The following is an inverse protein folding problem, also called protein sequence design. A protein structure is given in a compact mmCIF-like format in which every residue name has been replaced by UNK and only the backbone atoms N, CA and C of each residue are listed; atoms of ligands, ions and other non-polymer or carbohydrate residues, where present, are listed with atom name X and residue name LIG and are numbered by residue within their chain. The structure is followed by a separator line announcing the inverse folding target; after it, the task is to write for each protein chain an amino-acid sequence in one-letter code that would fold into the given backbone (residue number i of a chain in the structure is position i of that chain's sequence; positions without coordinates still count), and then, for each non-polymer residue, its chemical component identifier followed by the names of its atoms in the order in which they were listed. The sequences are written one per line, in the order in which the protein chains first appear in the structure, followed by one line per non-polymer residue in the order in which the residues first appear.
data_IF_009961985926
#
_entry.id   IF_009961985926
#
_cell.length_a   1.000
_cell.length_b   1.000
_cell.length_c   1.000
_cell.angle_alpha   90.00
_cell.angle_beta   90.00
_cell.angle_gamma   90.00
#
_symmetry.space_group_name_H-M   'P 1'
#
loop_
_entity.id
_entity.type
_entity.pdbx_description
1 polymer ?
#
# COMPACT_ATOMS: atom_id res chain seq x y z
N UNK A 1 14.25 13.18 -30.96
CA UNK A 1 13.63 12.55 -30.15
C UNK A 1 14.11 12.13 -29.17
N UNK A 2 14.02 11.99 -28.18
CA UNK A 2 14.84 11.24 -27.09
C UNK A 2 14.35 9.78 -26.43
N UNK A 3 14.35 8.92 -26.73
CA UNK A 3 13.85 7.74 -26.14
C UNK A 3 14.13 7.67 -24.49
N UNK A 4 12.97 8.12 -23.71
CA UNK A 4 12.70 8.14 -22.26
C UNK A 4 12.75 6.85 -22.14
N UNK A 5 13.80 5.96 -21.16
CA UNK A 5 13.60 4.31 -20.54
C UNK A 5 12.44 4.89 -19.64
N UNK A 6 11.49 3.47 -19.77
CA UNK A 6 10.94 3.45 -18.51
C UNK A 6 11.73 2.07 -17.73
N UNK A 7 11.83 2.53 -16.77
CA UNK A 7 12.62 1.63 -15.43
C UNK A 7 11.14 1.47 -15.38
N UNK A 8 10.75 0.12 -15.13
CA UNK A 8 9.69 -0.62 -14.30
C UNK A 8 10.32 -1.16 -13.00
N UNK A 9 9.42 -0.58 -12.22
CA UNK A 9 9.54 -0.73 -10.48
C UNK A 9 9.49 -2.36 -10.35
N UNK A 10 8.27 -3.12 -10.77
CA UNK A 10 7.67 -3.62 -11.18
C UNK A 10 8.75 -5.30 -11.64
N UNK A 11 9.83 -4.68 -12.41
CA UNK A 11 10.96 -5.61 -13.17
C UNK A 11 11.77 -5.62 -11.79
N UNK A 12 11.86 -4.72 -11.04
CA UNK A 12 13.26 -4.94 -9.92
C UNK A 12 12.81 -5.48 -8.79
N UNK A 13 11.25 -5.75 -8.56
CA UNK A 13 11.08 -6.37 -7.24
C UNK A 13 10.39 -7.83 -8.09
N UNK A 14 10.17 -7.83 -9.16
CA UNK A 14 9.82 -9.48 -9.67
C UNK A 14 11.04 -10.26 -9.85
N UNK A 15 12.22 -9.73 -10.01
CA UNK A 15 13.10 -10.35 -10.31
C UNK A 15 14.65 -10.87 -8.90
N UNK A 16 13.75 -10.38 -7.81
CA UNK A 16 14.21 -11.43 -7.10
C UNK A 16 13.26 -12.01 -6.09
N UNK A 17 12.48 -12.51 -6.69
CA UNK A 17 11.07 -13.37 -6.05
C UNK A 17 10.83 -14.51 -7.02
N UNK A 18 11.14 -14.97 -8.37
CA UNK A 18 10.94 -15.90 -9.37
C UNK A 18 11.59 -17.24 -9.15
N UNK A 19 12.06 -17.57 -8.06
CA UNK A 19 13.66 -18.03 -7.99
C UNK A 19 12.97 -18.99 -7.02
N UNK A 20 12.07 -19.21 -6.30
CA UNK A 20 11.50 -19.54 -4.61
C UNK A 20 10.06 -20.15 -4.92
N UNK A 21 10.31 -21.75 -5.59
CA UNK A 21 8.70 -22.41 -5.20
C UNK A 21 8.74 -22.84 -3.65
N UNK A 22 8.20 -22.79 -2.75
CA UNK A 22 7.89 -23.66 -1.93
C UNK A 22 7.18 -25.32 -1.99
N UNK A 23 7.80 -26.16 -1.36
CA UNK A 23 6.61 -27.48 -1.76
C UNK A 23 5.92 -27.78 -0.76
N UNK A 24 4.60 -28.52 -1.26
CA UNK A 24 3.59 -28.70 0.04
C UNK A 24 3.47 -29.81 1.39
N UNK A 25 3.63 -28.64 2.03
CA UNK A 25 3.59 -29.44 3.63
C UNK A 25 2.89 -28.37 4.27
N UNK A 26 2.03 -28.93 4.89
CA UNK A 26 1.11 -27.95 6.11
C UNK A 26 1.92 -27.45 7.51
N UNK A 27 2.30 -26.15 7.67
CA UNK A 27 2.90 -26.13 9.03
C UNK A 27 2.14 -25.53 10.54
N UNK A 28 1.88 -26.56 11.41
CA UNK A 28 0.70 -26.28 12.36
C UNK A 28 1.49 -24.72 13.00
N UNK A 29 1.03 -23.53 13.39
CA UNK A 29 1.18 -22.62 13.66
C UNK A 29 1.05 -22.52 15.29
N UNK A 30 2.15 -22.58 16.18
CA UNK A 30 1.69 -22.61 18.19
C UNK A 30 1.50 -20.67 18.04
N UNK A 31 0.74 -19.98 18.31
CA UNK A 31 0.37 -18.66 18.99
C UNK A 31 1.02 -18.48 20.11
N UNK A 32 2.57 -17.79 19.83
CA UNK A 32 3.27 -17.24 20.69
C UNK A 32 2.63 -15.76 20.90
N UNK A 33 1.77 -15.23 22.25
CA UNK A 33 2.26 -13.98 22.27
C UNK A 33 3.32 -13.55 23.35
N UNK A 34 3.96 -12.09 22.55
CA UNK A 34 5.22 -11.82 23.17
C UNK A 34 4.99 -10.43 23.49
N UNK A 35 5.19 -10.10 24.58
CA UNK A 35 4.85 -9.07 25.94
C UNK A 35 6.13 -7.86 24.82
N UNK A 36 6.73 -7.84 23.67
CA UNK A 36 7.26 -6.73 23.27
C UNK A 36 7.12 -5.21 23.06
N UNK A 37 5.68 -5.03 22.81
CA UNK A 37 4.99 -3.91 22.08
C UNK A 37 5.07 -2.92 22.71
N UNK A 38 5.13 -2.92 24.39
CA UNK A 38 4.50 -1.32 24.75
C UNK A 38 5.75 -0.47 24.81
N UNK A 39 6.97 -0.87 24.50
CA UNK A 39 8.37 -0.05 24.34
C UNK A 39 8.33 1.20 23.10
N UNK A 40 7.82 0.16 21.98
CA UNK A 40 7.76 0.60 20.67
C UNK A 40 6.71 2.31 20.49
N UNK A 41 5.44 1.74 21.01
CA UNK A 41 4.66 2.64 21.23
C UNK A 41 4.38 4.12 21.69
N UNK A 42 5.21 4.32 22.73
CA UNK A 42 6.13 5.24 23.45
C UNK A 42 7.06 6.16 22.96
N UNK A 43 7.49 5.32 21.90
CA UNK A 43 8.77 6.27 21.29
C UNK A 43 8.29 6.94 20.25
N UNK A 44 7.11 6.56 19.59
CA UNK A 44 6.76 7.19 18.27
C UNK A 44 5.03 8.13 17.93
N UNK A 45 4.86 8.07 19.46
CA UNK A 45 3.22 8.42 19.81
C UNK A 45 3.44 10.22 20.07
N UNK A 46 4.80 10.34 19.97
CA UNK A 46 5.13 12.12 19.53
C UNK A 46 5.18 12.23 18.25
N UNK A 47 4.40 12.73 17.78
CA UNK A 47 4.18 13.71 16.59
C UNK A 47 4.75 14.47 16.35
N UNK A 48 6.34 14.78 17.28
CA UNK A 48 7.57 15.49 16.83
C UNK A 48 8.76 15.09 16.78
N UNK A 49 9.71 15.31 15.99
CA UNK A 49 11.11 14.42 15.82
C UNK A 49 12.02 14.33 16.79
N UNK A 50 11.75 13.59 17.79
CA UNK A 50 12.89 13.62 19.29
C UNK A 50 13.87 13.47 18.92
N UNK A 51 14.81 13.83 17.66
CA UNK A 51 16.00 13.41 17.71
C UNK A 51 16.66 14.53 16.41
N UNK A 52 16.12 15.05 15.92
CA UNK A 52 16.64 16.04 14.73
C UNK A 52 17.20 15.80 14.20
N UNK A 53 17.08 14.55 13.04
CA UNK A 53 17.87 13.85 12.18
C UNK A 53 17.64 13.96 10.77
N UNK A 54 19.04 13.83 9.98
CA UNK A 54 19.53 14.66 8.74
C UNK A 54 18.01 14.15 7.94
N UNK A 55 17.08 15.23 7.26
CA UNK A 55 16.39 15.18 6.15
C UNK A 55 16.98 13.70 5.36
N UNK A 56 16.04 12.83 4.80
CA UNK A 56 16.11 12.02 3.90
C UNK A 56 16.42 12.97 2.68
N UNK A 57 18.11 12.51 1.99
CA UNK A 57 18.37 13.58 1.04
C UNK A 57 17.87 12.97 -0.49
N UNK A 58 17.11 11.91 -0.12
CA UNK A 58 16.63 11.51 -1.51
C UNK A 58 15.19 11.33 -1.79
N UNK A 59 14.53 11.85 -0.73
CA UNK A 59 12.77 12.15 -0.82
C UNK A 59 12.47 13.16 -2.25
N UNK A 60 11.76 12.22 -3.35
CA UNK A 60 11.68 12.97 -4.48
C UNK A 60 10.83 14.79 -3.94
N UNK A 61 10.48 15.68 -5.26
CA UNK A 61 9.70 16.38 -4.50
C UNK A 61 8.28 15.93 -4.63
N UNK A 62 7.99 15.94 -3.46
CA UNK A 62 5.91 15.77 -2.73
C UNK A 62 5.40 16.33 -3.32
N UNK A 63 3.91 15.94 -4.67
CA UNK A 63 2.86 16.67 -4.93
C UNK A 63 2.08 16.51 -4.45
N UNK A 64 1.10 17.30 -3.93
CA UNK A 64 -0.23 17.25 -3.49
C UNK A 64 -1.41 16.69 -4.74
N UNK A 65 -1.88 15.25 -4.02
CA UNK A 65 -2.91 15.05 -4.99
C UNK A 65 -3.96 15.98 -5.78
N UNK A 66 -4.13 15.82 -6.42
CA UNK A 66 -5.13 16.69 -6.93
C UNK A 66 -6.56 16.34 -6.67
N UNK A 67 -7.55 17.33 -6.77
CA UNK A 67 -8.68 17.01 -6.63
C UNK A 67 -9.72 16.43 -8.13
N UNK A 68 -10.65 15.25 -8.01
CA UNK A 68 -10.77 15.06 -9.15
C UNK A 68 -12.14 16.20 -9.85
N UNK A 69 -11.88 16.22 -10.99
CA UNK A 69 -12.66 17.22 -11.62
C UNK A 69 -14.33 17.43 -11.46
N UNK A 70 -14.64 16.13 -11.60
CA UNK A 70 -15.97 15.41 -11.97
C UNK A 70 -16.79 15.31 -10.08
N UNK A 71 -15.40 14.57 -9.29
CA UNK A 71 -15.96 14.50 -7.59
C UNK A 71 -15.13 15.40 -6.76
N UNK A 72 -14.93 16.13 -6.02
CA UNK A 72 -14.15 17.08 -5.54
C UNK A 72 -13.66 16.40 -4.07
N UNK A 73 -14.51 15.73 -3.90
CA UNK A 73 -14.24 14.55 -2.54
C UNK A 73 -13.18 13.56 -2.65
N UNK A 74 -12.90 13.25 -4.09
CA UNK A 74 -11.99 12.08 -4.92
C UNK A 74 -10.60 12.79 -4.54
N UNK A 75 -9.40 12.02 -4.34
CA UNK A 75 -7.93 12.51 -4.55
C UNK A 75 -7.84 11.55 -5.86
N UNK A 76 -6.78 12.18 -6.46
CA UNK A 76 -6.29 11.74 -7.70
C UNK A 76 -4.77 11.82 -7.67
N UNK A 77 -4.53 10.86 -8.00
CA UNK A 77 -3.23 9.76 -7.90
C UNK A 77 -2.83 9.47 -9.70
N UNK A 78 -1.52 9.66 -9.91
CA UNK A 78 -0.90 8.96 -11.44
C UNK A 78 -1.87 10.17 -11.82
N UNK A 79 -1.74 11.45 -12.17
CA UNK A 79 -3.10 12.08 -12.98
C UNK A 79 -4.03 11.75 -13.41
N UNK A 80 -5.17 10.85 -12.35
CA UNK A 80 -6.19 10.30 -12.65
C UNK A 80 -6.69 9.16 -12.91
N UNK A 81 -5.18 8.39 -12.77
CA UNK A 81 -5.36 6.92 -13.43
C UNK A 81 -6.03 5.91 -11.94
N UNK A 82 -5.62 6.57 -10.77
CA UNK A 82 -6.36 5.94 -9.47
C UNK A 82 -6.97 7.17 -8.77
N UNK A 83 -8.17 7.06 -8.31
CA UNK A 83 -8.84 7.89 -7.50
C UNK A 83 -9.33 7.36 -6.56
N UNK A 84 -9.21 7.75 -4.89
CA UNK A 84 -9.36 7.38 -3.83
C UNK A 84 -10.52 7.95 -2.94
N UNK A 85 -10.91 7.11 -2.42
CA UNK A 85 -12.19 8.71 -1.56
C UNK A 85 -11.60 7.74 -0.70
N UNK A 86 -11.80 9.02 0.82
CA UNK A 86 -11.82 8.29 2.61
C UNK A 86 -13.26 8.85 2.61
N UNK A 87 -13.77 7.51 3.01
CA UNK A 87 -15.07 7.02 3.58
C UNK A 87 -15.48 6.78 4.55
N UNK A 88 -16.65 6.66 5.42
CA UNK A 88 -17.02 6.23 6.77
C UNK A 88 -17.62 5.15 6.30
N UNK A 89 -18.56 3.72 7.05
CA UNK A 89 -19.50 3.16 6.83
C UNK A 89 -20.24 3.60 8.16
N UNK A 90 -21.23 2.87 8.23
CA UNK A 90 -22.38 2.95 9.09
C UNK A 90 -21.98 2.79 10.62
N UNK A 91 -20.92 2.20 10.97
CA UNK A 91 -20.30 1.85 12.15
C UNK A 91 -19.54 2.77 12.30
N UNK A 92 -19.15 3.93 11.79
CA UNK A 92 -18.00 4.60 11.49
C UNK A 92 -16.43 4.56 11.06
N UNK A 93 -16.76 3.05 10.50
CA UNK A 93 -15.29 2.85 10.71
C UNK A 93 -14.50 3.17 9.10
N UNK A 94 -13.18 3.10 9.23
CA UNK A 94 -12.76 3.92 7.58
C UNK A 94 -12.93 2.73 6.70
N UNK A 95 -13.55 3.49 5.39
CA UNK A 95 -13.34 2.64 4.25
C UNK A 95 -12.81 3.63 3.25
N UNK A 96 -11.95 2.84 2.25
CA UNK A 96 -11.59 3.03 1.50
C UNK A 96 -11.98 2.74 0.40
N UNK A 97 -12.05 3.76 -0.54
CA UNK A 97 -12.94 3.35 -2.04
C UNK A 97 -11.62 3.87 -2.92
N UNK A 98 -11.38 2.87 -4.08
CA UNK A 98 -10.47 3.52 -4.90
C UNK A 98 -11.10 3.18 -6.35
N UNK A 99 -10.79 3.77 -7.30
CA UNK A 99 -10.94 3.49 -8.48
C UNK A 99 -9.86 3.19 -9.77
N UNK A 100 -9.98 2.28 -9.68
CA UNK A 100 -8.48 1.88 -10.76
C UNK A 100 -9.03 2.08 -12.19
N UNK A 101 -8.42 3.07 -13.18
CA UNK A 101 -8.76 3.08 -14.46
C UNK A 101 -8.41 2.09 -15.78
N UNK A 102 -9.29 1.60 -16.23
CA UNK A 102 -9.11 0.75 -17.30
C UNK A 102 -8.19 1.54 -18.51
N UNK A 103 -7.23 0.22 -18.78
CA UNK A 103 -6.08 0.61 -19.58
C UNK A 103 -4.80 1.60 -19.44
N UNK A 104 -4.88 2.29 -17.93
CA UNK A 104 -3.73 3.22 -17.59
C UNK A 104 -2.45 1.64 -17.38
N UNK A 105 -1.22 3.04 -17.66
CA UNK A 105 -0.39 1.85 -16.73
C UNK A 105 0.47 1.78 -15.73
N UNK A 106 -0.78 2.40 -15.12
CA UNK A 106 -0.76 2.94 -13.67
C UNK A 106 -1.27 1.71 -13.07
N UNK A 107 -2.79 1.91 -13.30
CA UNK A 107 -4.09 0.99 -12.98
C UNK A 107 -4.71 -0.01 -13.54
N UNK A 108 -4.72 -0.17 -14.94
CA UNK A 108 -5.17 -0.86 -15.69
C UNK A 108 -4.19 -1.96 -16.53
N UNK A 109 -3.15 -2.42 -16.37
CA UNK A 109 -2.24 -2.81 -16.55
C UNK A 109 -1.74 -4.35 -16.10
N UNK A 110 -2.87 -4.97 -15.77
CA UNK A 110 -2.55 -6.36 -15.02
C UNK A 110 -1.50 -6.13 -13.52
N UNK A 111 -1.27 -7.25 -13.64
CA UNK A 111 -0.23 -7.32 -12.39
C UNK A 111 1.19 -6.13 -12.33
N UNK A 112 1.51 -5.39 -13.53
CA UNK A 112 2.41 -4.71 -13.90
C UNK A 112 2.08 -3.57 -13.88
N UNK A 113 0.65 -2.91 -13.22
CA UNK A 113 0.42 -1.34 -12.82
C UNK A 113 1.58 -1.16 -11.70
N UNK A 114 1.67 0.38 -11.38
CA UNK A 114 2.34 0.81 -10.50
C UNK A 114 1.70 0.94 -9.58
N UNK A 115 0.21 1.19 -9.36
CA UNK A 115 -0.59 1.20 -8.14
C UNK A 115 -1.40 -0.52 -7.70
N UNK A 116 -0.99 -1.62 -8.50
CA UNK A 116 -1.13 -2.67 -8.03
C UNK A 116 -0.39 -3.16 -7.09
N UNK A 117 -0.80 -3.68 -5.72
CA UNK A 117 -0.07 -4.48 -4.93
C UNK A 117 0.70 -5.41 -5.30
N UNK A 118 1.86 -5.45 -5.04
CA UNK A 118 2.70 -7.07 -5.03
C UNK A 118 1.97 -8.04 -4.17
N UNK A 119 1.98 -9.32 -4.24
CA UNK A 119 1.78 -9.80 -2.92
C UNK A 119 2.21 -9.70 -1.60
N UNK A 120 0.94 -9.84 -1.09
CA UNK A 120 1.39 -9.07 0.48
C UNK A 120 0.46 -9.54 1.45
N UNK A 121 0.47 -9.49 2.53
CA UNK A 121 -0.50 -10.25 3.37
C UNK A 121 -0.55 -8.62 4.98
N UNK A 122 -2.19 -8.80 5.28
CA UNK A 122 -2.13 -8.36 6.12
C UNK A 122 -1.93 -9.04 7.62
N UNK A 123 -1.51 -8.43 8.31
CA UNK A 123 -1.22 -9.03 9.72
C UNK A 123 -2.25 -9.42 10.66
N UNK A 124 -3.28 -8.19 11.38
CA UNK A 124 -3.91 -8.27 11.63
C UNK A 124 -5.44 -8.15 11.10
N UNK A 125 -5.11 -7.26 10.04
CA UNK A 125 -6.94 -7.03 9.22
C UNK A 125 -7.49 -7.82 8.58
N UNK A 126 -8.75 -8.28 8.83
CA UNK A 126 -9.30 -8.62 7.67
C UNK A 126 -9.67 -7.51 6.30
N UNK A 127 -9.29 -7.90 5.05
CA UNK A 127 -9.68 -6.80 4.20
C UNK A 127 -11.07 -7.35 3.24
N UNK A 128 -12.04 -6.54 3.43
CA UNK A 128 -13.07 -6.68 2.47
C UNK A 128 -13.59 -5.93 0.88
N UNK A 129 -13.16 -7.03 0.21
CA UNK A 129 -12.88 -5.97 -1.28
C UNK A 129 -14.37 -6.17 -2.26
N UNK A 130 -14.75 -5.64 -2.79
CA UNK A 130 -15.38 -5.71 -3.91
C UNK A 130 -15.06 -6.04 -5.21
N UNK A 131 -15.36 -5.70 -6.41
CA UNK A 131 -15.15 -6.38 -7.86
C UNK A 131 -13.85 -6.32 -8.07
N UNK A 132 -13.12 -7.37 -8.23
CA UNK A 132 -11.73 -7.41 -9.23
C UNK A 132 -11.21 -9.06 -9.47
N UNK A 133 -10.13 -8.85 -10.59
CA UNK A 133 -9.18 -10.34 -10.87
C UNK A 133 -8.36 -10.30 -9.58
N UNK A 134 -7.77 -11.28 -8.66
CA UNK A 134 -7.37 -11.49 -7.75
C UNK A 134 -6.49 -12.67 -7.77
N UNK A 135 -5.86 -13.12 -6.52
CA UNK A 135 -5.17 -13.99 -6.18
C UNK A 135 -5.15 -14.20 -4.85
N UNK A 136 -5.86 -15.37 -3.99
CA UNK A 136 -6.13 -15.47 -2.82
C UNK A 136 -5.17 -17.30 -2.11
N UNK A 137 -3.94 -17.38 -1.73
CA UNK A 137 -3.67 -18.25 -1.22
C UNK A 137 -3.20 -19.06 -2.04
N UNK A 138 -2.58 -18.85 -3.64
CA UNK A 138 -2.64 -19.46 -4.36
C UNK A 138 -3.54 -19.82 -5.53
N UNK A 139 -4.64 -19.11 -5.45
CA UNK A 139 -5.77 -19.43 -6.10
C UNK A 139 -5.98 -18.10 -6.50
N UNK A 140 -6.73 -18.36 -7.97
CA UNK A 140 -7.14 -16.87 -9.04
C UNK A 140 -8.65 -17.23 -8.95
N UNK A 141 -9.00 -15.76 -8.95
CA UNK A 141 -10.63 -15.84 -8.94
C UNK A 141 -10.46 -14.56 -9.43
N UNK A 142 -12.34 -14.16 -10.03
CA UNK A 142 -12.89 -13.26 -10.00
C UNK A 142 -14.00 -12.12 -9.59
N UNK A 143 -13.77 -11.60 -8.83
CA UNK A 143 -15.40 -10.84 -7.77
C UNK A 143 -16.00 -9.96 -9.20
N UNK A 144 -17.30 -10.52 -9.18
CA UNK A 144 -18.12 -9.40 -10.00
C UNK A 144 -18.52 -7.91 -9.10
N UNK A 145 -18.80 -7.23 -9.76
CA UNK A 145 -19.49 -6.08 -9.00
C UNK A 145 -20.91 -6.85 -7.86
N UNK A 146 -21.01 -6.36 -6.58
CA UNK A 146 -21.72 -6.42 -6.18
C UNK A 146 -20.94 -7.82 -5.17
N UNK A 147 -20.06 -8.64 -5.46
CA UNK A 147 -19.46 -9.38 -4.55
C UNK A 147 -18.57 -9.09 -3.26
N UNK A 148 -18.83 -10.22 -2.63
CA UNK A 148 -17.78 -9.77 -1.07
C UNK A 148 -16.47 -10.72 -1.08
N UNK A 149 -15.36 -10.45 -1.25
CA UNK A 149 -13.94 -10.49 -1.08
C UNK A 149 -14.26 -10.88 0.31
N UNK A 150 -14.12 -11.65 1.16
CA UNK A 150 -13.22 -11.71 2.65
C UNK A 150 -11.95 -11.87 2.50
N UNK A 151 -10.90 -11.65 3.06
CA UNK A 151 -9.40 -12.03 2.93
C UNK A 151 -9.05 -12.50 4.28
N UNK A 152 -9.34 -12.93 4.86
CA UNK A 152 -8.56 -13.18 5.92
C UNK A 152 -7.21 -12.61 6.83
N UNK A 153 -7.15 -11.84 7.78
CA UNK A 153 -5.73 -11.84 8.36
C UNK A 153 -4.59 -13.09 8.39
N UNK A 154 -3.53 -12.53 7.53
CA UNK A 154 -2.65 -13.09 7.28
C UNK A 154 -2.69 -14.09 5.81
N UNK A 155 -3.82 -13.94 5.39
CA UNK A 155 -4.07 -14.34 4.19
C UNK A 155 -3.12 -13.72 3.06
N UNK A 156 -2.63 -14.81 2.02
CA UNK A 156 -1.65 -14.01 0.78
C UNK A 156 -2.07 -13.67 -0.55
N UNK A 157 -2.23 -12.40 -0.86
CA UNK A 157 -3.10 -12.15 -1.72
C UNK A 157 -2.47 -10.88 -2.34
N UNK A 158 -3.42 -10.58 -3.73
CA UNK A 158 -3.36 -9.42 -4.57
C UNK A 158 -4.46 -9.31 -5.40
N UNK A 159 -4.55 -8.27 -5.89
CA UNK A 159 -5.43 -7.53 -6.99
C UNK A 159 -4.88 -6.51 -7.91
N UNK A 160 -5.82 -7.19 -9.18
CA UNK A 160 -5.23 -6.18 -10.38
C UNK A 160 -6.85 -5.96 -11.13
N UNK A 161 -6.86 -5.20 -11.95
CA UNK A 161 -7.37 -4.81 -12.99
C UNK A 161 -6.58 -5.34 -14.14
N UNK A 162 -7.17 -6.50 -14.90
CA UNK A 162 -6.97 -6.83 -16.37
C UNK A 162 -6.54 -5.96 -17.38
N UNK A 163 -5.43 -6.30 -18.24
CA UNK A 163 -4.88 -5.87 -19.14
C UNK A 163 -5.99 -5.01 -20.21
N UNK A 164 -6.70 -5.85 -20.53
CA UNK A 164 -7.57 -5.99 -21.93
C UNK A 164 -9.24 -5.76 -21.26
N UNK A 165 -9.42 -4.91 -19.58
CA UNK A 165 -10.49 -4.27 -18.93
C UNK A 165 -10.60 -3.42 -20.07
N UNK A 166 -12.43 -3.42 -20.21
CA UNK A 166 -13.02 -1.93 -20.97
C UNK A 166 -13.38 -1.14 -19.98
N UNK A 167 -13.65 -1.20 -18.68
CA UNK A 167 -14.53 -0.44 -17.73
C UNK A 167 -13.56 -0.22 -16.56
N UNK A 168 -13.56 0.45 -16.16
CA UNK A 168 -12.90 0.70 -14.64
C UNK A 168 -13.25 0.10 -12.89
N UNK A 169 -12.51 0.29 -12.76
CA UNK A 169 -12.49 -1.02 -11.50
C UNK A 169 -12.88 -0.20 -10.06
N UNK A 170 -13.90 -0.51 -9.68
CA UNK A 170 -14.03 0.23 -8.29
C UNK A 170 -13.93 -1.00 -7.53
N UNK A 171 -12.91 -0.77 -6.38
CA UNK A 171 -12.83 -1.47 -4.98
C UNK A 171 -12.96 -0.81 -4.04
N UNK A 172 -13.96 -1.30 -3.05
CA UNK A 172 -14.09 -0.66 -1.70
C UNK A 172 -13.56 -1.60 -0.67
N UNK A 173 -12.69 -1.18 -0.01
CA UNK A 173 -11.81 -1.56 1.27
C UNK A 173 -12.13 -1.45 2.34
N UNK A 174 -12.35 -2.31 3.49
CA UNK A 174 -12.38 -2.22 5.06
C UNK A 174 -11.80 -3.06 5.78
N UNK A 175 -10.45 -2.20 5.98
CA UNK A 175 -9.63 -3.18 7.31
C UNK A 175 -10.47 -3.14 8.72
N UNK A 176 -10.83 -4.30 9.23
CA UNK A 176 -11.38 -4.89 10.19
C UNK A 176 -10.44 -4.92 10.98
N UNK A 177 -9.95 -5.71 12.15
CA UNK A 177 -10.61 -6.35 13.33
C UNK A 177 -8.89 -6.28 14.29
N UNK A 178 -8.49 -4.74 14.24
CA UNK A 178 -7.18 -4.69 15.06
C UNK A 178 -7.50 -2.95 15.95
N UNK A 179 -6.53 -2.82 16.84
CA UNK A 179 -6.69 -1.67 17.83
C UNK A 179 -5.32 -1.19 17.13
N UNK A 180 -4.57 -2.08 16.24
CA UNK A 180 -3.51 -1.63 15.42
C UNK A 180 -3.82 -0.74 14.54
N UNK A 181 -2.83 0.49 14.61
CA UNK A 181 -2.90 1.37 13.29
C UNK A 181 -2.66 0.14 11.84
N UNK A 182 -3.44 0.55 10.88
CA UNK A 182 -4.27 -0.24 9.81
C UNK A 182 -3.68 0.12 8.37
N UNK A 183 -4.78 -0.65 7.40
CA UNK A 183 -4.51 0.11 6.26
C UNK A 183 -6.12 1.02 6.50
N UNK A 184 -5.48 2.35 7.14
CA UNK A 184 -6.83 3.36 6.87
C UNK A 184 -6.26 3.77 6.13
N UNK A 185 -7.38 5.42 6.09
CA UNK A 185 -6.75 6.41 5.21
C UNK A 185 -5.45 6.89 4.97
N UNK A 186 -4.74 7.51 6.06
CA UNK A 186 -3.67 7.79 6.40
C UNK A 186 -2.24 7.10 5.86
N UNK A 187 -2.80 5.72 6.04
CA UNK A 187 -1.97 4.75 4.73
C UNK A 187 -1.82 4.75 3.27
N UNK A 188 -3.27 4.60 3.26
CA UNK A 188 -3.43 4.89 1.39
C UNK A 188 -3.01 6.15 0.66
N UNK A 189 -2.64 7.74 1.64
CA UNK A 189 -2.64 8.84 1.66
C UNK A 189 -1.66 9.16 0.97
N UNK A 190 -0.58 8.67 1.92
CA UNK A 190 0.72 8.37 2.03
C UNK A 190 1.52 7.44 1.06
N UNK A 191 0.68 6.63 0.44
CA UNK A 191 1.30 5.41 -0.26
C UNK A 191 1.31 5.65 -1.60
N UNK A 192 0.22 6.33 -1.61
CA UNK A 192 -0.01 6.73 -3.23
C UNK A 192 0.54 7.89 -3.70
N UNK A 193 0.38 8.55 -2.30
CA UNK A 193 1.10 9.86 -2.57
C UNK A 193 2.23 10.05 -3.07
N UNK A 194 3.10 9.38 -1.84
CA UNK A 194 4.50 8.86 -2.36
C UNK A 194 5.07 8.39 -4.60
N UNK A 195 3.92 7.63 -4.15
CA UNK A 195 4.20 7.04 -5.32
C UNK A 195 4.15 7.63 -6.68
N UNK A 196 2.76 8.46 -6.61
CA UNK A 196 2.26 9.34 -7.73
C UNK A 196 3.21 10.37 -7.87
N UNK A 197 3.84 10.57 -6.50
CA UNK A 197 4.87 12.08 -6.44
C UNK A 197 6.54 11.52 -7.15
N UNK A 198 6.58 10.21 -7.08
CA UNK A 198 8.04 9.32 -7.58
C UNK A 198 7.81 9.29 -9.26
N UNK A 199 6.18 8.77 -9.82
CA UNK A 199 6.32 8.66 -10.97
C UNK A 199 6.04 10.60 -11.69
N UNK A 200 5.74 11.13 -11.00
CA UNK A 200 5.76 12.77 -11.65
C UNK A 200 7.21 13.19 -11.58
N UNK A 201 8.26 12.96 -10.60
CA UNK A 201 9.48 13.30 -10.74
C UNK A 201 10.36 12.33 -11.32
N UNK A 202 10.08 11.49 -12.02
CA UNK A 202 10.40 10.27 -12.67
C UNK A 202 11.70 9.98 -12.24
N UNK A 203 11.08 9.47 -11.11
CA UNK A 203 12.18 8.56 -10.34
C UNK A 203 11.69 7.07 -9.70
N UNK A 204 12.57 6.04 -9.43
CA UNK A 204 11.88 5.02 -8.62
C UNK A 204 12.00 5.17 -6.80
N UNK A 205 10.81 4.89 -6.50
CA UNK A 205 10.43 5.05 -5.68
C UNK A 205 11.85 4.01 -4.40
N UNK A 206 12.01 4.68 -2.99
CA UNK A 206 12.69 4.23 -2.36
C UNK A 206 12.65 3.05 -2.06
N UNK A 207 13.26 2.01 -1.44
CA UNK A 207 12.49 0.66 -1.19
C UNK A 207 12.71 1.16 0.72
N UNK A 208 13.14 1.78 1.00
CA UNK A 208 13.54 2.31 2.39
C UNK A 208 11.74 2.58 3.12
N UNK A 209 11.41 3.97 2.13
CA UNK A 209 10.37 4.73 2.45
C UNK A 209 9.36 3.85 1.87
N UNK A 210 9.09 2.60 1.01
CA UNK A 210 7.90 1.47 1.20
C UNK A 210 7.67 0.33 1.72
N UNK A 211 9.33 0.27 2.82
CA UNK A 211 8.92 -0.59 3.78
C UNK A 211 9.09 -0.19 4.83
N UNK A 212 8.89 1.36 5.01
CA UNK A 212 8.61 1.56 6.20
C UNK A 212 7.19 2.21 6.05
N UNK A 213 6.48 2.62 4.95
CA UNK A 213 4.92 2.33 4.64
C UNK A 213 4.24 1.59 5.23
N UNK A 214 5.06 0.12 4.57
CA UNK A 214 3.77 -1.05 4.17
C UNK A 214 3.93 -1.29 6.03
N UNK A 215 4.96 -1.37 6.83
CA UNK A 215 5.13 -1.27 8.47
C UNK A 215 4.10 -0.46 8.98
N UNK A 216 3.93 0.68 8.57
CA UNK A 216 2.88 1.55 9.48
C UNK A 216 1.64 0.82 9.01
N UNK A 217 1.06 0.19 9.01
CA UNK A 217 -0.31 -0.18 8.17
C UNK A 217 -0.65 -1.81 8.73
N UNK A 218 0.93 -2.25 9.06
CA UNK A 218 0.84 -3.74 9.21
C UNK A 218 0.44 -4.43 8.66
N UNK A 219 1.05 -3.87 7.16
CA UNK A 219 1.44 -5.00 5.68
C UNK A 219 3.13 -5.67 5.32
N UNK A 220 2.88 -6.33 4.91
CA UNK A 220 4.28 -6.85 4.64
C UNK A 220 4.25 -7.63 3.26
N UNK A 221 5.41 -7.36 2.64
CA UNK A 221 5.07 -8.48 1.24
C UNK A 221 5.56 -9.86 1.34
N UNK A 222 4.37 -10.59 0.92
CA UNK A 222 4.64 -11.76 0.76
C UNK A 222 5.71 -12.92 0.47
N UNK A 223 6.45 -13.35 1.46
CA UNK A 223 7.97 -13.76 1.11
C UNK A 223 8.35 -14.85 2.28
N UNK A 224 9.06 -15.75 1.48
CA UNK A 224 9.33 -17.25 2.62
C UNK A 224 9.88 -16.90 3.83
N UNK A 225 9.08 -17.48 5.57
CA UNK A 225 9.98 -17.91 6.60
C UNK A 225 9.09 -16.01 6.91
N UNK A 226 8.67 -15.72 6.78
CA UNK A 226 8.05 -14.11 7.53
C UNK A 226 8.89 -13.01 6.96
N UNK A 227 9.76 -13.44 5.97
CA UNK A 227 10.95 -12.56 5.68
C UNK A 227 10.43 -10.73 5.31
N UNK A 228 9.29 -10.85 4.94
CA UNK A 228 8.86 -9.42 4.70
C UNK A 228 8.45 -8.77 5.93
N UNK A 229 8.12 -9.34 7.22
CA UNK A 229 8.32 -8.43 8.40
C UNK A 229 9.63 -8.21 8.40
N UNK A 230 10.67 -8.72 8.72
CA UNK A 230 12.03 -8.68 9.00
C UNK A 230 12.05 -7.53 8.25
N UNK A 231 12.01 -7.41 6.63
CA UNK A 231 12.25 -6.79 5.98
C UNK A 231 11.70 -4.88 6.08
N UNK A 232 10.46 -5.00 6.44
CA UNK A 232 9.52 -3.64 7.28
C UNK A 232 10.46 -3.18 8.65
N UNK A 233 10.95 -4.16 9.36
CA UNK A 233 11.58 -3.38 10.82
C UNK A 233 12.90 -3.27 9.99
N UNK A 234 14.02 -3.91 9.28
CA UNK A 234 15.55 -3.53 8.97
C UNK A 234 15.48 -2.69 8.18
N UNK A 235 14.55 -2.44 7.27
CA UNK A 235 15.07 -1.41 5.81
C UNK A 235 13.78 -0.48 6.50
N UNK A 236 12.98 -0.67 6.56
CA UNK A 236 11.80 0.50 6.76
C UNK A 236 12.08 1.55 8.09
N UNK A 237 11.55 0.92 9.26
CA UNK A 237 12.05 1.12 10.13
C UNK A 237 13.42 1.50 10.90
N UNK A 238 14.20 0.74 10.72
CA UNK A 238 15.74 0.65 11.41
C UNK A 238 16.30 1.68 10.21
N UNK A 239 16.36 1.31 8.97
CA UNK A 239 17.20 1.93 7.75
C UNK A 239 16.41 3.61 7.91
N UNK A 240 15.12 2.99 7.40
CA UNK A 240 14.46 4.60 6.35
C UNK A 240 13.95 5.67 7.76
N UNK A 241 13.51 5.09 8.48
CA UNK A 241 12.37 5.63 9.91
C UNK A 241 14.12 6.60 10.53
N UNK A 242 15.06 5.61 10.79
CA UNK A 242 16.26 5.86 11.97
C UNK A 242 17.35 6.64 11.61
N UNK A 243 17.68 5.94 10.47
CA UNK A 243 19.00 6.39 10.20
C UNK A 243 18.84 7.51 9.44
N UNK A 244 17.56 7.31 7.89
CA UNK A 244 17.74 7.94 6.70
C UNK A 244 16.56 9.43 6.97
N UNK A 245 15.41 9.31 8.25
CA UNK A 245 14.52 10.23 8.80
C UNK A 245 13.88 10.35 7.27
N UNK A 246 13.23 9.28 7.36
CA UNK A 246 12.07 8.92 5.80
C UNK A 246 10.97 9.09 7.26
N UNK A 247 9.56 9.70 6.54
CA UNK A 247 8.76 10.08 7.61
C UNK A 247 7.75 8.53 7.13
N UNK A 248 6.74 8.54 7.84
CA UNK A 248 5.35 7.82 8.13
C UNK A 248 4.03 8.53 7.54
N UNK A 249 4.27 9.77 7.72
CA UNK A 249 3.09 10.60 6.79
C UNK A 249 4.17 12.03 6.84
N UNK A 250 3.35 12.34 5.83
CA UNK A 250 3.28 14.07 5.26
C UNK A 250 2.70 14.73 5.24
N UNK A 251 2.64 15.77 5.82
CA UNK A 251 1.34 16.89 5.53
C UNK A 251 1.36 17.47 3.91
N UNK A 252 2.07 17.54 2.83
CA UNK A 252 1.41 17.98 1.80
C UNK A 252 0.41 16.40 0.89
N UNK A 253 0.72 16.10 1.97
CA UNK A 253 -0.71 14.50 1.42
C UNK A 253 -1.64 14.74 2.05
N UNK A 254 -2.18 15.86 3.11
CA UNK A 254 -3.26 16.11 4.16
C UNK A 254 -4.08 16.82 3.66
N UNK A 255 -5.18 16.91 3.66
CA UNK A 255 -6.15 18.35 3.05
C UNK A 255 -5.78 19.25 4.23
N UNK A 256 -5.69 20.15 3.82
CA UNK A 256 -5.59 21.26 4.35
C UNK A 256 -6.54 21.52 5.49
N UNK A 257 -7.06 21.43 6.17
CA UNK A 257 -8.42 21.46 7.37
C UNK A 257 -9.28 22.58 6.48
N UNK A 258 -9.59 22.46 5.03
CA UNK A 258 -10.60 23.34 4.55
C UNK A 258 -11.55 22.45 4.37
N UNK A 259 -12.09 21.65 4.98
CA UNK A 259 -13.41 20.92 4.55
C UNK A 259 -14.42 20.95 5.49
N UNK A 260 -15.57 21.99 5.52
CA UNK A 260 -16.93 22.58 5.73
C UNK A 260 -16.92 23.49 4.70
#
# INVERSE_FOLDING_TARGET
MVAQQSFGFSLALSTVLEDLSPSEEPADFVSVKREDDELSEALWSAGEDPLGNCAATDVPPLVRPSRDAADPTAKSYFGGDLLAWELKDDEGRDVVRNRFKAGSKHTGNGRNGTAVPPLHIHLYETEIQGSMTYTLDGKEGIAKPGDKLVIPPGAVHTFWLDAGAKEDLVVTATAMGSDKPGFDHRFVRNFFGYLSSCVEANVAPSPFQIFLLLDSANVTLATPFGFGRLMNLALGRFVGGWLLGYQLSYKVFDDDGKTQ
#
